data_IF_819341011404
#
_entry.id   IF_819341011404
#
_cell.length_a   1.000
_cell.length_b   1.000
_cell.length_c   1.000
_cell.angle_alpha   90.00
_cell.angle_beta   90.00
_cell.angle_gamma   90.00
#
_symmetry.space_group_name_H-M   'P 1'
#
loop_
_entity.id
_entity.type
_entity.pdbx_description
1 polymer ?
#
# COMPACT_ATOMS: atom_id res chain seq x y z
N UNK A 1 -0.76 8.68 8.11
CA UNK A 1 -0.54 7.10 9.08
C UNK A 1 1.05 6.92 8.70
N UNK A 2 1.66 6.90 10.22
CA UNK A 2 3.31 6.23 10.35
C UNK A 2 3.35 5.20 10.42
N UNK A 3 4.24 4.46 9.81
CA UNK A 3 4.61 2.79 9.70
C UNK A 3 5.37 2.85 10.74
N UNK A 4 5.17 1.78 11.64
CA UNK A 4 6.03 1.37 12.61
C UNK A 4 6.73 -0.52 12.72
N UNK A 5 7.09 -0.62 13.46
CA UNK A 5 8.24 -2.11 13.34
C UNK A 5 7.67 -2.32 14.74
N UNK A 6 7.91 -3.85 14.67
CA UNK A 6 7.64 -4.48 16.26
C UNK A 6 8.04 -3.70 17.33
N UNK A 7 9.09 -3.13 17.08
CA UNK A 7 9.76 -2.69 18.60
C UNK A 7 9.51 -0.95 18.41
N UNK A 8 8.38 -0.70 17.80
CA UNK A 8 7.92 0.80 18.28
C UNK A 8 9.08 1.62 17.04
N UNK A 9 9.99 1.23 16.69
CA UNK A 9 10.47 2.10 15.60
C UNK A 9 9.97 2.85 14.31
N UNK A 10 9.77 4.29 14.07
CA UNK A 10 9.43 4.39 12.99
C UNK A 10 10.16 3.95 11.50
N UNK A 11 9.10 3.43 10.54
CA UNK A 11 9.55 2.66 9.36
C UNK A 11 9.29 3.28 8.70
N UNK A 12 8.69 4.40 8.74
CA UNK A 12 8.22 4.98 7.36
C UNK A 12 6.71 5.86 7.67
N UNK A 13 5.97 6.38 6.54
CA UNK A 13 4.92 6.80 6.55
C UNK A 13 4.01 6.66 5.32
N UNK A 14 2.50 7.03 5.00
CA UNK A 14 1.70 6.60 4.01
C UNK A 14 0.96 7.87 4.36
N UNK A 15 0.64 8.31 3.59
CA UNK A 15 0.00 9.76 3.03
C UNK A 15 -1.23 9.67 1.64
N UNK A 16 -2.23 10.18 1.73
CA UNK A 16 -3.04 10.01 0.49
C UNK A 16 -2.62 10.95 -0.50
N UNK A 17 -3.01 10.16 -1.58
CA UNK A 17 -3.05 10.35 -2.87
C UNK A 17 -4.23 11.09 -3.79
N UNK A 18 -3.82 11.83 -4.78
CA UNK A 18 -4.70 12.31 -5.77
C UNK A 18 -6.14 11.94 -5.84
N UNK A 19 -5.77 10.43 -6.24
CA UNK A 19 -6.81 9.82 -6.38
C UNK A 19 -7.67 8.64 -5.61
N UNK A 20 -7.64 9.22 -4.92
CA UNK A 20 -7.90 8.02 -3.27
C UNK A 20 -6.93 7.05 -2.81
N UNK A 21 -6.13 7.32 -3.44
CA UNK A 21 -4.89 6.18 -3.14
C UNK A 21 -3.92 6.48 -1.96
N UNK A 22 -2.91 5.91 -1.98
CA UNK A 22 -2.11 6.23 -0.71
C UNK A 22 -0.57 5.70 -1.24
N UNK A 23 0.35 6.84 -0.96
CA UNK A 23 1.22 7.04 -1.42
C UNK A 23 2.59 5.97 0.03
N UNK A 24 3.30 5.53 -0.23
CA UNK A 24 4.62 4.85 0.97
C UNK A 24 5.60 5.51 0.99
N UNK A 25 6.17 5.93 1.92
CA UNK A 25 7.65 6.89 1.81
C UNK A 25 8.18 5.57 3.45
N UNK A 26 9.40 5.59 3.04
CA UNK A 26 10.24 5.22 3.70
C UNK A 26 10.75 6.44 5.18
N UNK A 27 11.74 5.69 6.22
CA UNK A 27 12.01 6.64 7.38
C UNK A 27 12.82 8.00 6.71
N UNK A 28 13.45 7.93 5.88
CA UNK A 28 14.17 8.55 4.86
C UNK A 28 13.62 9.67 4.13
N UNK A 29 11.99 9.89 3.81
CA UNK A 29 10.84 10.35 2.98
C UNK A 29 10.90 10.31 1.47
N UNK A 30 12.15 8.47 1.13
CA UNK A 30 12.22 8.13 0.01
C UNK A 30 10.65 7.50 -0.42
N UNK A 31 9.79 7.57 -1.95
CA UNK A 31 8.66 7.04 -1.93
C UNK A 31 9.37 5.44 -2.20
N UNK A 32 8.56 4.55 -1.80
CA UNK A 32 8.63 3.34 -1.69
C UNK A 32 7.63 2.20 -2.68
N UNK A 33 6.62 3.37 -2.42
CA UNK A 33 5.64 3.10 -3.57
C UNK A 33 4.11 3.64 -3.81
N UNK A 34 3.09 3.17 -4.11
CA UNK A 34 1.90 3.75 -3.58
C UNK A 34 0.83 2.88 -3.97
N UNK A 35 -0.59 3.08 -3.23
CA UNK A 35 -1.48 2.23 -3.29
C UNK A 35 -2.79 3.09 -4.02
N UNK A 36 -3.73 2.04 -4.78
CA UNK A 36 -4.78 3.17 -5.49
C UNK A 36 -5.71 1.66 -5.59
N UNK A 37 -7.21 2.66 -5.39
CA UNK A 37 -8.18 1.75 -5.20
C UNK A 37 -8.46 1.30 -6.84
N UNK A 38 -8.97 0.14 -6.76
CA UNK A 38 -8.92 -0.95 -7.84
C UNK A 38 -10.49 -0.47 -8.41
N UNK A 39 -11.00 -0.58 -9.74
CA UNK A 39 -12.37 -0.55 -10.36
C UNK A 39 -13.11 -1.35 -9.68
N UNK A 40 -13.00 -2.45 -9.18
CA UNK A 40 -13.98 -3.73 -8.21
C UNK A 40 -13.91 -3.64 -6.95
N UNK A 41 -13.19 -2.54 -6.61
CA UNK A 41 -13.27 -2.30 -4.69
C UNK A 41 -12.35 -3.55 -4.39
N UNK A 42 -10.88 -3.59 -4.92
CA UNK A 42 -9.94 -3.96 -4.45
C UNK A 42 -8.66 -2.60 -4.62
N UNK A 43 -7.48 -3.22 -4.09
CA UNK A 43 -6.25 -2.06 -3.45
C UNK A 43 -5.26 -2.51 -4.56
N UNK A 44 -5.02 -1.39 -5.59
CA UNK A 44 -3.46 -2.11 -6.13
C UNK A 44 -2.53 -1.81 -5.53
N UNK A 45 -1.19 -1.93 -5.38
CA UNK A 45 -0.22 -1.58 -4.74
C UNK A 45 0.94 -2.16 -5.81
N UNK A 46 1.58 -0.67 -5.72
CA UNK A 46 2.53 -0.40 -6.77
C UNK A 46 4.27 0.01 -6.10
N UNK A 47 4.92 -0.76 -6.54
CA UNK A 47 6.43 0.03 -6.18
C UNK A 47 6.68 0.92 -6.67
N UNK A 48 7.98 1.98 -6.26
CA UNK A 48 8.82 2.97 -6.60
C UNK A 48 8.72 2.94 -8.88
N UNK A 49 9.15 1.68 -8.80
CA UNK A 49 9.34 1.80 -10.41
C UNK A 49 7.71 1.04 -11.34
N UNK A 50 7.12 1.12 -10.57
CA UNK A 50 5.64 1.06 -11.08
C UNK A 50 5.00 -0.34 -11.46
N UNK A 51 6.12 -0.85 -10.79
CA UNK A 51 5.46 -2.99 -10.82
C UNK A 51 4.59 -3.07 -9.52
N UNK A 52 3.42 -3.68 -10.22
CA UNK A 52 2.47 -4.02 -9.91
C UNK A 52 2.56 -5.40 -8.37
N UNK A 53 3.29 -4.86 -6.99
CA UNK A 53 3.69 -5.93 -6.18
C UNK A 53 2.69 -6.77 -5.36
N UNK A 54 1.72 -6.19 -5.41
CA UNK A 54 0.08 -6.42 -4.64
C UNK A 54 -1.09 -6.07 -5.43
N UNK A 55 -1.92 -7.45 -5.31
CA UNK A 55 -3.24 -7.03 -5.85
C UNK A 55 -3.69 -7.64 -4.47
N UNK A 56 -4.72 -7.06 -3.60
CA UNK A 56 -5.64 -7.43 -2.91
C UNK A 56 -7.04 -6.94 -3.18
N UNK A 57 -7.46 -8.31 -4.12
CA UNK A 57 -8.99 -8.53 -4.80
C UNK A 57 -10.09 -8.30 -3.43
N UNK A 58 -10.88 -7.19 -3.20
CA UNK A 58 -11.42 -7.31 -1.69
C UNK A 58 -12.85 -8.82 -2.46
N UNK A 59 -12.06 -9.96 -2.62
CA UNK A 59 -13.28 -11.03 -2.07
C UNK A 59 -14.58 -10.84 -1.99
N UNK A 60 -15.45 -10.95 -2.78
CA UNK A 60 -17.05 -10.98 -2.60
C UNK A 60 -18.00 -11.27 -0.92
N UNK A 61 -17.20 -12.05 -0.19
CA UNK A 61 -17.11 -12.37 1.51
C UNK A 61 -16.44 -11.29 2.20
N UNK A 62 -15.92 -10.74 2.54
CA UNK A 62 -15.40 -9.23 3.05
C UNK A 62 -14.28 -10.29 3.93
N UNK A 63 -12.84 -10.81 2.87
CA UNK A 63 -11.32 -10.84 3.85
C UNK A 63 -10.64 -10.13 2.18
N UNK A 64 -9.75 -9.74 3.30
CA UNK A 64 -8.14 -9.44 2.48
C UNK A 64 -7.73 -10.93 2.36
N UNK A 65 -7.46 -10.96 1.26
CA UNK A 65 -7.17 -12.29 0.26
C UNK A 65 -5.86 -11.88 0.28
N UNK A 66 -4.66 -12.11 1.26
CA UNK A 66 -3.12 -11.34 0.45
C UNK A 66 -2.34 -13.08 0.16
N UNK A 67 -2.28 -12.81 -1.18
CA UNK A 67 -1.58 -13.94 -1.90
C UNK A 67 0.14 -12.94 -2.47
N UNK A 68 0.83 -13.26 -1.29
CA UNK A 68 2.45 -12.85 -2.14
C UNK A 68 3.09 -14.17 -2.84
N UNK A 69 3.59 -14.03 -3.90
CA UNK A 69 4.26 -14.98 -5.00
C UNK A 69 5.63 -14.77 -4.60
#
# INVERSE_FOLDING_TARGET
>A
MNNYDANGHKVGHSSPGFFGGMNHYDNNGHKTGHSSPGLFGGVNTYDNNGHKKRHSEKSFLGGYNHYEE
#
